data_IF_286961877784
#
_entry.id   IF_286961877784
#
_cell.length_a   1.000
_cell.length_b   1.000
_cell.length_c   1.000
_cell.angle_alpha   90.00
_cell.angle_beta   90.00
_cell.angle_gamma   90.00
#
_symmetry.space_group_name_H-M   'P 1'
#
loop_
_entity.id
_entity.type
_entity.pdbx_description
1 polymer ?
#
# COMPACT_ATOMS: atom_id res chain seq x y z
N UNK A 1 -29.09 -15.21 0.12
CA UNK A 1 -28.71 -15.08 -1.49
C UNK A 1 -28.21 -14.16 -1.70
N UNK A 2 -27.98 -12.74 -0.70
CA UNK A 2 -27.26 -11.51 -1.39
C UNK A 2 -25.85 -11.78 -0.73
N UNK A 3 -25.45 -12.63 0.65
CA UNK A 3 -24.00 -12.78 1.05
C UNK A 3 -23.17 -13.73 -0.04
N UNK A 4 -24.12 -14.12 -0.83
CA UNK A 4 -23.29 -15.27 -1.77
C UNK A 4 -22.96 -14.48 -3.07
N UNK A 5 -23.45 -13.46 -3.19
CA UNK A 5 -23.07 -12.57 -4.62
C UNK A 5 -22.15 -11.26 -4.06
N UNK A 6 -21.95 -11.00 -2.80
CA UNK A 6 -21.28 -9.92 -2.09
C UNK A 6 -19.92 -10.63 -1.91
N UNK A 7 -20.21 -12.01 -1.71
CA UNK A 7 -18.64 -12.91 -1.52
C UNK A 7 -18.44 -13.44 -3.34
N UNK A 8 -19.09 -13.21 -3.89
CA UNK A 8 -18.71 -13.86 -5.27
C UNK A 8 -18.16 -12.55 -6.32
N UNK A 9 -19.21 -11.66 -5.83
CA UNK A 9 -18.04 -9.71 -6.52
C UNK A 9 -16.61 -9.61 -5.90
N UNK A 10 -16.76 -10.01 -4.14
CA UNK A 10 -15.26 -9.56 -3.98
C UNK A 10 -14.46 -10.88 -4.12
N UNK A 11 -15.14 -12.01 -4.57
CA UNK A 11 -13.55 -12.71 -4.84
C UNK A 11 -13.30 -12.87 -6.73
N UNK A 12 -14.38 -12.27 -7.60
CA UNK A 12 -14.54 -11.75 -8.94
C UNK A 12 -13.32 -10.48 -8.99
N UNK A 13 -13.65 -9.12 -8.05
CA UNK A 13 -12.23 -8.13 -7.84
C UNK A 13 -11.15 -8.63 -7.65
N UNK A 14 -11.18 -9.47 -6.44
CA UNK A 14 -9.85 -10.31 -5.83
C UNK A 14 -9.39 -11.13 -7.40
N UNK A 15 -9.90 -12.02 -8.12
CA UNK A 15 -9.45 -12.87 -9.10
C UNK A 15 -8.85 -11.57 -10.40
N UNK A 16 -9.58 -10.77 -10.73
CA UNK A 16 -9.17 -9.83 -11.85
C UNK A 16 -8.25 -8.75 -11.87
N UNK A 17 -8.10 -8.36 -10.24
CA UNK A 17 -6.97 -7.51 -9.66
C UNK A 17 -5.62 -8.62 -9.50
N UNK A 18 -6.35 -9.99 -9.00
CA UNK A 18 -4.53 -10.65 -9.16
C UNK A 18 -3.92 -11.56 -10.51
N UNK A 19 -4.93 -10.89 -11.04
CA UNK A 19 -4.39 -11.37 -12.53
C UNK A 19 -3.66 -9.83 -13.08
N UNK A 20 -3.64 -9.12 -12.69
CA UNK A 20 -3.07 -8.25 -13.19
C UNK A 20 -2.34 -7.33 -12.03
N UNK A 21 -1.46 -7.88 -11.40
CA UNK A 21 -0.89 -7.34 -9.79
C UNK A 21 0.08 -5.96 -10.44
N UNK A 22 -0.19 -5.48 -11.80
CA UNK A 22 0.54 -3.98 -11.75
C UNK A 22 -0.49 -3.40 -11.56
N UNK A 23 -1.56 -3.61 -11.52
CA UNK A 23 -2.69 -2.51 -11.74
C UNK A 23 -3.08 -2.23 -10.15
N UNK A 24 -2.44 -2.89 -9.00
CA UNK A 24 -2.43 -2.94 -7.46
C UNK A 24 -1.41 -1.90 -7.41
N UNK A 25 0.04 -1.63 -8.18
CA UNK A 25 1.00 -1.29 -7.54
C UNK A 25 1.06 0.42 -8.35
N UNK A 26 -0.16 0.14 -9.30
CA UNK A 26 0.11 2.14 -9.55
C UNK A 26 -0.66 2.76 -8.43
N UNK A 27 -0.37 3.85 -8.66
CA UNK A 27 -1.72 4.84 -8.19
C UNK A 27 -2.35 4.99 -9.25
N UNK A 28 -3.95 5.32 -8.84
CA UNK A 28 -4.68 5.54 -10.45
C UNK A 28 -4.60 7.57 -9.91
N UNK A 29 -5.85 7.71 -10.78
CA UNK A 29 -5.29 9.63 -11.37
C UNK A 29 -5.74 9.96 -9.85
N UNK A 30 -7.38 9.50 -9.54
CA UNK A 30 -7.69 10.10 -7.92
C UNK A 30 -6.91 10.22 -7.11
N UNK A 31 -5.98 9.11 -7.12
CA UNK A 31 -5.11 8.82 -5.37
C UNK A 31 -3.90 9.83 -5.77
N UNK A 32 -3.56 9.69 -6.87
CA UNK A 32 -2.13 10.92 -7.34
C UNK A 32 -2.79 11.89 -7.07
N UNK A 33 -3.58 13.01 -7.27
CA UNK A 33 -3.78 14.35 -7.33
C UNK A 33 -4.42 14.56 -5.83
N UNK A 34 -5.21 13.31 -4.92
CA UNK A 34 -5.20 13.51 -3.61
C UNK A 34 -3.77 13.70 -2.66
N UNK A 35 -2.77 12.79 -3.59
CA UNK A 35 -1.01 13.16 -2.93
C UNK A 35 -0.50 14.06 -3.00
N UNK A 36 -1.05 14.50 -4.57
CA UNK A 36 -0.41 15.52 -4.78
C UNK A 36 -0.51 17.24 -3.90
N UNK A 37 -1.75 17.17 -3.41
CA UNK A 37 -1.95 18.20 -2.51
C UNK A 37 -1.30 18.07 -1.05
N UNK A 38 -0.20 17.31 -0.93
CA UNK A 38 0.53 16.79 0.42
C UNK A 38 1.79 16.67 0.00
N UNK A 39 2.10 16.33 -1.26
CA UNK A 39 3.25 15.97 -1.70
C UNK A 39 3.80 17.17 -2.77
N UNK A 40 4.65 18.06 -2.14
CA UNK A 40 5.23 19.00 -2.96
C UNK A 40 6.24 18.87 -3.94
N UNK A 41 6.95 17.52 -3.13
CA UNK A 41 8.43 17.55 -4.19
C UNK A 41 8.40 15.75 -4.32
N UNK A 42 7.72 15.57 -5.41
CA UNK A 42 7.56 14.29 -6.00
C UNK A 42 8.21 13.24 -5.66
N UNK A 43 9.97 13.86 -5.99
CA UNK A 43 11.09 13.01 -5.23
C UNK A 43 11.37 12.49 -4.03
N UNK A 44 10.64 13.54 -3.01
CA UNK A 44 10.23 12.77 -1.84
C UNK A 44 9.65 12.09 -1.36
N UNK A 45 9.07 11.42 -2.43
CA UNK A 45 8.46 10.07 -2.27
C UNK A 45 9.48 8.81 -1.89
N UNK A 46 9.55 8.31 -0.97
CA UNK A 46 10.37 7.00 -0.86
C UNK A 46 10.09 5.70 -0.79
N UNK A 47 8.68 5.51 -0.22
CA UNK A 47 8.26 4.23 -0.74
C UNK A 47 6.62 4.66 -0.90
N UNK A 48 5.66 3.47 -0.90
CA UNK A 48 4.24 3.62 -1.03
C UNK A 48 3.75 2.28 -1.38
N UNK A 49 2.62 1.77 -0.77
CA UNK A 49 1.48 0.45 -0.97
C UNK A 49 0.10 0.94 -1.37
N UNK A 50 0.00 0.19 -2.03
CA UNK A 50 -1.68 0.33 -2.45
C UNK A 50 -2.21 -1.09 -1.69
N UNK A 51 -3.43 -1.02 -1.67
CA UNK A 51 -4.48 -2.38 -1.39
C UNK A 51 -5.49 -1.99 0.05
N UNK A 52 -6.12 -2.63 0.42
CA UNK A 52 -6.99 -2.28 1.11
C UNK A 52 -7.45 -2.23 2.63
N UNK A 53 -8.37 -1.29 3.39
CA UNK A 53 -8.52 -0.69 4.50
C UNK A 53 -9.92 -1.61 4.91
N UNK A 54 -9.67 -2.51 6.07
CA UNK A 54 -11.08 -3.01 6.96
C UNK A 54 -11.60 -1.55 6.87
N UNK A 55 -13.35 -2.29 6.15
CA UNK A 55 -14.54 -0.42 5.87
C UNK A 55 -13.96 0.41 5.11
N UNK A 56 -12.93 0.85 4.78
CA UNK A 56 -12.36 1.78 3.90
C UNK A 56 -12.39 1.98 2.91
N UNK A 57 -12.57 0.37 1.99
CA UNK A 57 -11.82 0.48 0.82
C UNK A 57 -11.05 0.44 0.28
N UNK A 58 -10.26 0.55 -0.82
CA UNK A 58 -9.18 1.11 -1.43
C UNK A 58 -8.60 2.20 -0.60
N UNK A 59 -6.83 1.74 -0.35
CA UNK A 59 -6.39 2.92 -0.10
C UNK A 59 -4.81 3.03 -0.36
N UNK A 60 -4.17 4.04 -0.24
CA UNK A 60 -2.82 4.06 -0.52
C UNK A 60 -2.11 4.51 1.53
N UNK A 61 -0.78 3.99 1.46
CA UNK A 61 -0.16 4.40 2.24
C UNK A 61 1.32 4.82 1.68
N UNK A 62 1.78 6.26 1.79
CA UNK A 62 2.81 6.79 0.88
C UNK A 62 3.72 7.65 2.09
N UNK A 63 5.01 7.52 2.31
CA UNK A 63 5.94 7.17 3.08
C UNK A 63 7.17 8.48 2.49
N UNK A 64 7.41 10.09 2.63
CA UNK A 64 7.98 10.96 2.21
C UNK A 64 8.78 10.94 3.21
N UNK A 65 10.02 12.05 3.24
CA UNK A 65 11.05 11.95 3.87
C UNK A 65 10.81 13.01 5.30
N UNK A 66 9.60 13.68 5.29
CA UNK A 66 9.03 14.06 6.39
C UNK A 66 7.90 13.39 7.32
N UNK A 67 6.96 12.75 6.10
CA UNK A 67 5.71 12.30 6.81
C UNK A 67 5.26 11.25 5.98
N UNK A 68 4.18 10.72 6.91
CA UNK A 68 3.73 9.17 6.39
C UNK A 68 2.44 10.00 6.24
N UNK A 69 1.55 9.36 5.04
CA UNK A 69 0.67 9.88 4.05
C UNK A 69 -0.53 8.30 4.28
N UNK A 70 -1.82 8.30 3.85
CA UNK A 70 -2.76 7.57 4.30
C UNK A 70 -3.88 7.99 3.14
N UNK A 71 -4.12 7.62 2.40
CA UNK A 71 -4.94 8.01 1.47
C UNK A 71 -6.22 6.80 1.52
N UNK A 72 -7.71 7.50 1.98
CA UNK A 72 -9.03 6.90 2.17
C UNK A 72 -9.79 7.14 1.09
N UNK A 73 -9.82 5.67 0.24
CA UNK A 73 -10.59 6.13 -1.04
C UNK A 73 -11.95 6.10 -0.74
N UNK A 74 -12.54 5.32 0.42
CA UNK A 74 -14.09 5.32 0.67
C UNK A 74 -14.88 7.19 1.08
N UNK A 75 -14.07 7.75 1.70
CA UNK A 75 -13.70 9.21 2.28
C UNK A 75 -12.97 9.92 1.50
N UNK A 76 -12.02 9.86 0.53
CA UNK A 76 -11.60 10.84 -0.64
C UNK A 76 -10.59 11.80 0.44
N UNK A 77 -9.81 10.79 1.71
CA UNK A 77 -9.54 12.17 2.35
C UNK A 77 -7.91 11.60 2.61
N UNK A 78 -7.12 12.55 3.40
CA UNK A 78 -5.37 12.15 3.39
C UNK A 78 -5.21 12.04 4.87
N UNK A 79 -5.14 11.32 5.49
CA UNK A 79 -4.19 11.30 6.80
C UNK A 79 -3.08 11.35 6.69
N UNK A 80 -2.49 12.54 7.82
CA UNK A 80 -1.09 13.15 7.83
C UNK A 80 -0.66 13.08 8.95
N UNK A 81 0.63 11.88 9.17
CA UNK A 81 1.67 11.55 10.50
C UNK A 81 2.76 12.35 10.21
N UNK A 82 2.94 12.92 10.97
CA UNK A 82 5.14 13.60 11.34
C UNK A 82 5.78 12.25 11.39
N UNK A 83 6.71 11.79 11.16
CA UNK A 83 7.61 10.67 10.75
C UNK A 83 7.98 10.22 12.61
N UNK A 84 8.07 11.31 13.39
CA UNK A 84 8.58 11.00 14.97
C UNK A 84 7.11 11.07 15.64
N UNK A 85 6.43 10.54 14.94
CA UNK A 85 4.87 10.18 15.78
C UNK A 85 4.67 8.34 15.13
N UNK A 86 5.36 8.27 14.33
CA UNK A 86 5.33 6.45 14.25
C UNK A 86 5.98 6.05 15.39
N UNK A 87 5.78 4.85 15.90
CA UNK A 87 5.99 3.90 17.00
C UNK A 87 6.55 2.63 16.20
N UNK A 88 5.97 2.04 15.52
CA UNK A 88 6.62 0.64 15.14
C UNK A 88 5.16 0.70 13.59
N UNK A 89 5.91 -0.03 13.12
CA UNK A 89 5.63 -0.83 11.63
C UNK A 89 6.07 -2.43 11.62
N UNK A 90 4.77 -2.88 10.97
CA UNK A 90 4.85 -4.34 10.62
C UNK A 90 4.60 -4.56 8.93
N UNK A 91 5.30 -5.42 8.73
CA UNK A 91 4.80 -6.37 7.40
C UNK A 91 4.60 -7.84 7.67
N UNK A 92 3.43 -8.07 7.37
CA UNK A 92 3.29 -9.45 7.70
C UNK A 92 2.63 -10.29 6.19
N UNK A 93 3.12 -11.19 5.83
CA UNK A 93 2.58 -12.56 4.38
C UNK A 93 0.73 -12.82 5.14
N UNK A 94 0.07 -12.10 4.59
CA UNK A 94 -1.49 -12.68 4.34
C UNK A 94 -2.10 -13.37 3.45
N UNK A 95 -2.78 -13.92 3.45
CA UNK A 95 -3.61 -14.79 2.51
C UNK A 95 -3.74 -14.00 0.72
N UNK A 96 -3.99 -12.79 0.38
CA UNK A 96 -3.97 -12.05 -0.16
C UNK A 96 -2.95 -11.18 -0.48
N UNK A 97 -1.67 -11.10 0.63
CA UNK A 97 -0.13 -10.01 0.06
C UNK A 97 -0.15 -9.96 1.61
N UNK A 98 0.55 -8.79 1.81
CA UNK A 98 1.26 -8.78 2.85
C UNK A 98 0.14 -7.57 3.18
N UNK A 99 0.02 -7.49 4.90
CA UNK A 99 -1.34 -7.07 5.77
C UNK A 99 0.45 -5.48 6.35
N UNK A 100 0.05 -4.39 6.07
CA UNK A 100 1.10 -3.95 6.43
C UNK A 100 0.39 -2.47 7.65
N UNK A 101 1.23 -2.74 9.04
CA UNK A 101 -0.08 -1.95 9.79
C UNK A 101 1.48 -0.46 10.51
N UNK A 102 0.74 0.20 10.63
CA UNK A 102 1.71 1.53 10.77
C UNK A 102 1.35 1.91 12.35
N UNK A 103 1.84 1.71 13.21
CA UNK A 103 1.52 2.16 14.75
C UNK A 103 1.61 3.75 15.13
N UNK A 104 1.11 4.60 15.23
CA UNK A 104 1.41 6.35 15.71
C UNK A 104 1.19 6.51 17.00
N UNK A 105 1.17 7.20 17.76
CA UNK A 105 1.02 7.47 18.64
C UNK A 105 -0.99 7.90 19.35
N UNK A 106 -1.99 8.12 18.23
CA UNK A 106 -2.89 8.52 18.18
C UNK A 106 -3.76 7.05 17.57
N UNK A 107 -3.29 6.02 16.24
CA UNK A 107 -3.73 4.87 15.82
C UNK A 107 -2.94 4.16 15.09
N UNK A 108 -3.57 2.97 14.93
CA UNK A 108 -2.88 2.09 14.33
C UNK A 108 -3.64 2.18 12.42
N UNK A 109 -2.94 2.24 11.30
CA UNK A 109 -3.16 2.57 10.25
C UNK A 109 -2.98 0.91 9.49
N UNK A 110 -3.80 0.35 9.13
CA UNK A 110 -4.05 -1.14 8.37
C UNK A 110 -4.36 -0.99 6.81
N UNK A 111 -3.51 -1.91 6.32
CA UNK A 111 -3.50 -2.37 4.66
C UNK A 111 -3.80 -3.71 4.22
N UNK A 112 -4.06 -3.85 3.98
CA UNK A 112 -4.39 -5.81 3.22
C UNK A 112 -4.00 -5.88 1.52
N UNK A 113 -3.43 -6.94 1.81
CA UNK A 113 -3.17 -7.38 0.36
C UNK A 113 -2.02 -6.46 -1.10
N UNK A 114 -1.21 -5.86 0.54
CA UNK A 114 -0.13 -4.75 -0.21
C UNK A 114 0.65 -6.17 -1.25
N UNK A 115 1.53 -5.14 -2.54
CA UNK A 115 2.46 -6.58 -3.07
C UNK A 115 3.48 -6.56 -2.27
N UNK A 116 4.17 -7.68 -1.86
CA UNK A 116 5.35 -8.02 -1.47
C UNK A 116 6.32 -6.95 -1.76
N UNK A 117 7.15 -6.70 -2.66
CA UNK A 117 7.74 -5.79 -2.84
C UNK A 117 7.80 -4.35 -2.87
N UNK A 118 6.54 -3.91 -2.33
CA UNK A 118 6.28 -2.48 -2.34
C UNK A 118 6.31 -2.58 -0.79
N UNK A 119 5.64 -3.11 -0.01
CA UNK A 119 5.85 -3.52 1.68
C UNK A 119 7.07 -4.27 1.74
N UNK A 120 7.77 -4.47 1.15
CA UNK A 120 9.60 -4.38 2.09
C UNK A 120 9.87 -2.97 1.42
N UNK A 121 9.97 -2.55 0.37
CA UNK A 121 10.37 -1.26 -0.09
C UNK A 121 9.84 -0.02 1.37
N UNK A 122 8.57 -0.14 1.83
CA UNK A 122 8.21 0.50 2.56
C UNK A 122 8.81 0.10 3.97
N UNK A 123 9.15 -1.14 4.89
CA UNK A 123 9.85 -1.61 5.83
C UNK A 123 11.21 -1.13 5.51
N UNK A 124 11.75 -1.61 4.43
CA UNK A 124 13.60 -0.54 4.44
C UNK A 124 13.39 0.76 4.91
N UNK A 125 12.78 1.79 3.78
CA UNK A 125 12.21 3.32 4.09
C UNK A 125 12.16 3.56 5.47
N UNK A 126 11.57 2.79 5.89
CA UNK A 126 10.55 3.42 7.85
C UNK A 126 12.44 2.85 8.51
N UNK A 127 12.71 1.32 8.62
CA UNK A 127 14.04 1.21 9.18
C UNK A 127 14.85 2.65 8.83
N UNK A 128 15.20 2.86 7.57
CA UNK A 128 16.30 3.84 7.51
C UNK A 128 15.86 5.49 8.34
N UNK A 129 14.87 5.28 8.26
CA UNK A 129 14.18 6.85 9.55
C UNK A 129 14.54 6.52 10.64
N UNK A 130 14.93 5.74 11.10
CA UNK A 130 15.48 5.06 12.81
C UNK A 130 13.59 4.52 13.05
N UNK A 131 12.83 4.30 12.41
CA UNK A 131 11.45 3.59 12.76
C UNK A 131 11.66 2.30 13.05
N UNK A 132 11.21 1.39 14.15
CA UNK A 132 10.86 -0.12 14.58
C UNK A 132 10.37 -0.61 13.12
N UNK A 133 10.91 -1.44 12.79
CA UNK A 133 9.80 -1.95 11.70
C UNK A 133 10.45 -3.42 11.47
N UNK A 134 8.94 -4.41 11.26
CA UNK A 134 9.56 -6.28 11.18
C UNK A 134 8.80 -6.58 9.52
N UNK A 135 9.58 -7.49 9.17
CA UNK A 135 9.27 -7.82 7.95
C UNK A 135 9.03 -9.57 7.94
N UNK A 136 7.71 -10.23 7.57
CA UNK A 136 7.18 -11.50 7.59
C UNK A 136 6.79 -11.84 6.43
N UNK A 137 7.58 -13.13 5.95
CA UNK A 137 7.31 -13.46 4.46
C UNK A 137 6.96 -14.72 4.49
N UNK A 138 6.77 -15.52 5.83
CA UNK A 138 6.47 -16.95 6.05
C UNK A 138 5.15 -16.70 5.01
N UNK A 139 4.94 -17.80 4.14
CA UNK A 139 3.24 -17.87 3.24
C UNK A 139 2.82 -18.96 4.05
N UNK A 140 1.39 -18.41 4.15
CA UNK A 140 0.59 -19.75 4.40
C UNK A 140 0.57 -20.67 3.44
N UNK A 141 0.08 -22.15 3.70
CA UNK A 141 -0.26 -22.72 2.65
C UNK A 141 -1.54 -22.72 2.19
N UNK A 142 -1.28 -22.29 0.79
CA UNK A 142 -2.26 -22.06 -0.07
C UNK A 142 -2.83 -20.74 -0.67
N UNK A 143 -1.47 -19.61 -0.33
CA UNK A 143 -1.48 -18.44 -1.18
C UNK A 143 -1.94 -18.43 -2.39
N UNK A 144 -2.80 -17.74 -3.08
CA UNK A 144 -3.15 -17.76 -4.45
C UNK A 144 -2.38 -17.00 -4.99
N UNK A 145 -1.55 -16.30 -4.46
CA UNK A 145 -0.11 -15.60 -5.28
C UNK A 145 1.27 -16.12 -5.23
N UNK A 146 1.41 -17.44 -4.54
CA UNK A 146 2.93 -18.01 -5.25
C UNK A 146 2.46 -18.70 -6.11
N UNK A 147 1.58 -18.68 -6.79
CA UNK A 147 1.10 -19.70 -8.51
C UNK A 147 1.76 -18.36 -9.37
N UNK A 148 1.55 -16.91 -9.03
CA UNK A 148 2.29 -15.78 -10.21
C UNK A 148 3.23 -16.22 -10.41
N UNK A 149 4.02 -16.53 -11.62
CA UNK A 149 5.29 -16.28 -12.50
C UNK A 149 5.49 -15.40 -13.36
N UNK A 150 4.07 -14.68 -13.13
CA UNK A 150 4.82 -13.38 -14.27
C UNK A 150 5.69 -12.30 -14.55
N UNK A 151 6.17 -11.74 -15.27
CA UNK A 151 7.87 -10.28 -14.74
C UNK A 151 6.94 -9.59 -14.22
N UNK A 152 7.38 -8.97 -12.53
CA UNK A 152 7.13 -8.19 -11.98
C UNK A 152 7.86 -6.43 -12.23
N UNK A 153 6.92 -5.57 -12.01
CA UNK A 153 8.01 -4.39 -12.24
C UNK A 153 8.84 -3.98 -11.09
N UNK A 154 10.14 -3.74 -11.07
CA UNK A 154 11.33 -3.06 -9.95
C UNK A 154 10.38 -2.57 -8.85
N UNK A 155 11.17 -2.44 -7.83
CA UNK A 155 10.23 -1.26 -6.97
C UNK A 155 10.78 -0.24 -7.32
N UNK A 156 11.72 0.12 -8.29
CA UNK A 156 12.13 1.62 -8.61
C UNK A 156 11.50 1.90 -10.04
N UNK A 157 11.12 0.98 -10.45
CA UNK A 157 10.06 0.89 -11.63
C UNK A 157 8.60 1.69 -11.17
N UNK A 158 8.05 0.77 -10.02
CA UNK A 158 7.19 1.15 -9.54
C UNK A 158 7.10 2.91 -9.10
N UNK A 159 8.30 3.17 -8.06
CA UNK A 159 8.44 4.45 -7.92
C UNK A 159 8.43 5.63 -8.84
N UNK A 160 9.04 5.06 -9.80
CA UNK A 160 9.20 6.53 -11.01
C UNK A 160 8.03 6.19 -11.77
N UNK A 161 7.23 5.58 -11.65
CA UNK A 161 5.86 5.65 -12.16
C UNK A 161 4.84 6.68 -11.38
N UNK A 162 4.92 6.35 -10.05
CA UNK A 162 4.15 7.11 -9.04
C UNK A 162 4.16 8.31 -8.57
N UNK A 163 5.85 8.68 -8.93
CA UNK A 163 6.49 10.30 -9.07
C UNK A 163 6.19 11.03 -10.43
N UNK A 164 6.13 9.98 -11.25
CA UNK A 164 5.50 10.84 -12.49
C UNK A 164 3.92 11.03 -12.70
N UNK A 165 3.48 10.20 -11.99
CA UNK A 165 2.00 10.87 -11.70
C UNK A 165 1.47 11.35 -10.67
N UNK A 166 2.49 11.80 -9.92
CA UNK A 166 2.45 13.00 -8.69
C UNK A 166 2.45 14.36 -9.78
N UNK A 167 3.69 14.16 -10.58
CA UNK A 167 4.06 15.12 -11.14
C UNK A 167 2.89 15.95 -12.38
N UNK A 168 2.44 14.75 -12.78
CA UNK A 168 0.94 14.71 -14.12
C UNK A 168 0.13 15.88 -13.44
N UNK A 169 0.01 16.64 -13.59
CA UNK A 169 -1.20 18.07 -13.33
C UNK A 169 -2.34 17.67 -13.93
#
# INVERSE_FOLDING_TARGET
>A
MLKSLIHGAALTELLIEGHNPYARQKLNTETADALRQHIHTPDSLLAYVCGREVLAGSGVFALTQEKFLAYHAATRTVSTVAINQIRQAQAVRGKYGHTVRIHTESRTYAMYGADKSLAGAMHQALLARGITSSFEDKSPRGTLWSAYSGSHPSVDDCLLDARQRLLAA
#
